data_IF_446842676025
#
_entry.id   IF_446842676025
#
_cell.length_a   1.000
_cell.length_b   1.000
_cell.length_c   1.000
_cell.angle_alpha   90.00
_cell.angle_beta   90.00
_cell.angle_gamma   90.00
#
_symmetry.space_group_name_H-M   'P 1'
#
loop_
_entity.id
_entity.type
_entity.pdbx_description
1 polymer ?
#
# COMPACT_ATOMS: atom_id res chain seq x y z
N UNK A 1 16.39 -8.63 -10.49
CA UNK A 1 15.82 -7.99 -10.62
C UNK A 1 15.92 -6.72 -9.30
N UNK A 2 15.86 -5.44 -9.49
CA UNK A 2 15.65 -4.34 -8.28
C UNK A 2 14.89 -3.69 -8.49
N UNK A 3 13.95 -3.80 -8.91
CA UNK A 3 11.88 -3.35 -8.53
C UNK A 3 10.91 -4.81 -8.08
N UNK A 4 11.86 -5.20 -7.59
CA UNK A 4 10.52 -6.39 -6.67
C UNK A 4 9.19 -6.38 -6.75
N UNK A 5 8.42 -7.52 -7.73
CA UNK A 5 7.16 -7.69 -6.71
C UNK A 5 6.92 -8.19 -6.06
N UNK A 6 5.98 -8.18 -5.08
CA UNK A 6 5.96 -9.00 -3.88
C UNK A 6 4.25 -8.73 -2.90
N UNK A 7 4.25 -10.30 -2.67
CA UNK A 7 2.87 -10.23 -2.46
C UNK A 7 2.82 -9.27 -0.67
N UNK A 8 1.86 -8.75 0.13
CA UNK A 8 1.83 -8.13 1.43
C UNK A 8 2.29 -9.58 2.09
N UNK A 9 2.09 -10.28 2.32
CA UNK A 9 2.32 -11.49 2.87
C UNK A 9 3.85 -11.50 3.04
N UNK A 10 4.66 -11.52 1.48
CA UNK A 10 5.99 -11.28 1.84
C UNK A 10 6.64 -10.28 2.34
N UNK A 11 5.86 -9.07 1.94
CA UNK A 11 6.79 -7.61 2.74
C UNK A 11 6.67 -7.39 4.22
N UNK A 12 5.55 -8.22 4.50
CA UNK A 12 5.03 -8.79 6.43
C UNK A 12 6.63 -9.58 6.98
N UNK A 13 6.59 -10.23 6.09
CA UNK A 13 7.97 -11.45 6.57
C UNK A 13 8.94 -10.60 6.35
N UNK A 14 9.67 -9.90 5.88
CA UNK A 14 10.67 -9.04 5.40
C UNK A 14 10.68 -7.96 6.32
N UNK A 15 9.54 -7.26 6.60
CA UNK A 15 9.66 -6.28 7.67
C UNK A 15 9.74 -6.87 9.29
N UNK A 16 9.65 -8.22 9.58
CA UNK A 16 9.28 -8.96 10.61
C UNK A 16 11.08 -9.29 10.94
N UNK A 17 11.49 -9.60 9.87
CA UNK A 17 13.26 -9.83 9.70
C UNK A 17 13.64 -8.58 9.97
N UNK A 18 13.85 -7.43 9.37
CA UNK A 18 14.13 -6.59 9.57
C UNK A 18 13.89 -5.44 11.05
N UNK A 19 12.66 -5.64 11.67
CA UNK A 19 12.64 -5.48 12.87
C UNK A 19 12.75 -6.47 14.12
N UNK A 20 12.82 -7.82 14.01
CA UNK A 20 13.74 -8.55 14.89
C UNK A 20 12.24 -8.91 15.45
N UNK A 21 10.95 -8.83 15.34
CA UNK A 21 10.11 -9.59 15.99
C UNK A 21 8.65 -9.95 14.78
N UNK A 22 7.98 -11.24 15.60
CA UNK A 22 6.84 -10.98 14.55
C UNK A 22 5.72 -9.46 15.12
N UNK A 23 4.84 -9.61 13.55
CA UNK A 23 4.09 -9.06 13.86
C UNK A 23 2.36 -9.66 14.73
N UNK A 24 1.39 -9.25 15.52
CA UNK A 24 0.34 -9.64 14.91
C UNK A 24 -0.35 -9.33 13.49
N UNK A 25 -1.13 -9.95 13.49
CA UNK A 25 -1.40 -9.97 11.71
C UNK A 25 -3.01 -10.40 11.77
N UNK A 26 -3.42 -9.53 11.87
CA UNK A 26 -5.20 -9.60 11.21
C UNK A 26 -5.40 -9.33 9.68
N UNK A 27 -5.94 -10.67 9.43
CA UNK A 27 -6.70 -10.89 7.82
C UNK A 27 -7.99 -10.26 7.88
N UNK A 28 -8.67 -9.38 7.30
CA UNK A 28 -9.49 -8.67 6.34
C UNK A 28 -10.00 -9.55 5.32
N UNK A 29 -11.00 -9.80 5.26
CA UNK A 29 -11.80 -9.97 3.60
C UNK A 29 -12.59 -9.02 2.92
N UNK A 30 -12.69 -8.71 2.08
CA UNK A 30 -12.50 -7.83 1.13
C UNK A 30 -14.40 -7.21 1.45
N UNK A 31 -14.74 -7.70 1.71
CA UNK A 31 -16.34 -7.58 2.69
C UNK A 31 -16.12 -6.21 3.69
N UNK A 32 -14.86 -6.98 5.09
CA UNK A 32 -14.54 -6.34 6.12
C UNK A 32 -14.26 -4.66 5.31
N UNK A 33 -13.04 -4.97 4.63
CA UNK A 33 -12.23 -3.65 3.93
C UNK A 33 -13.96 -2.66 3.70
N UNK A 34 -14.69 -3.15 2.64
CA UNK A 34 -15.12 -2.17 1.95
C UNK A 34 -16.29 -1.62 3.46
N UNK A 35 -16.85 -2.49 4.49
CA UNK A 35 -17.65 -2.36 5.60
C UNK A 35 -16.90 -0.88 6.30
N UNK A 36 -15.72 -1.37 6.52
CA UNK A 36 -14.69 -0.48 7.06
C UNK A 36 -14.56 1.20 6.26
N UNK A 37 -14.35 1.18 4.84
CA UNK A 37 -14.40 2.43 4.42
C UNK A 37 -15.30 2.89 4.24
N UNK A 38 -16.64 2.16 4.40
CA UNK A 38 -17.78 3.26 4.22
C UNK A 38 -18.76 3.51 5.34
N UNK A 39 -18.08 2.67 6.59
CA UNK A 39 -18.00 3.70 7.65
C UNK A 39 -17.74 4.67 8.36
N UNK A 40 -16.41 4.73 7.57
CA UNK A 40 -15.67 5.98 8.29
C UNK A 40 -16.09 7.19 7.07
N UNK A 41 -17.05 7.11 6.22
CA UNK A 41 -17.87 8.05 5.75
C UNK A 41 -19.11 8.48 6.38
N UNK A 42 -19.65 9.64 7.91
CA UNK A 42 -20.20 10.04 7.79
C UNK A 42 -20.81 10.85 6.89
N UNK A 43 -22.06 10.68 5.87
CA UNK A 43 -22.71 11.58 5.44
C UNK A 43 -23.03 12.81 5.15
N UNK A 44 -21.64 13.50 5.64
CA UNK A 44 -22.36 15.19 6.19
C UNK A 44 -22.10 15.36 4.55
N UNK A 45 -23.12 16.75 4.98
CA UNK A 45 -23.63 17.29 3.75
C UNK A 45 -22.71 18.13 2.92
N UNK A 46 -22.00 18.16 1.73
CA UNK A 46 -20.74 18.66 1.08
C UNK A 46 -21.09 20.18 1.60
N UNK A 47 -19.77 20.44 1.86
CA UNK A 47 -18.95 21.77 1.56
C UNK A 47 -19.76 22.84 0.90
N UNK A 48 -20.35 23.87 1.42
CA UNK A 48 -20.60 24.86 0.54
C UNK A 48 -19.42 25.44 -0.32
N UNK A 49 -18.06 25.30 -0.33
CA UNK A 49 -17.35 25.47 -1.03
C UNK A 49 -16.48 25.05 -1.96
N UNK A 50 -17.54 23.04 -1.78
CA UNK A 50 -17.47 22.20 -2.85
C UNK A 50 -16.24 21.71 -2.91
N UNK A 51 -14.92 21.73 -1.70
CA UNK A 51 -13.90 21.16 -1.65
C UNK A 51 -13.99 19.99 -0.47
N UNK A 52 -13.49 18.57 -0.88
CA UNK A 52 -13.22 17.58 -0.28
C UNK A 52 -12.41 17.62 1.04
N UNK A 53 -12.99 17.43 1.95
CA UNK A 53 -12.69 16.96 3.21
C UNK A 53 -11.52 15.95 3.19
N UNK A 54 -10.76 16.03 4.30
CA UNK A 54 -9.64 15.05 4.61
C UNK A 54 -10.51 13.72 4.51
N UNK A 55 -11.40 13.42 5.58
CA UNK A 55 -12.14 12.44 5.25
C UNK A 55 -12.77 11.42 4.11
N UNK A 56 -13.26 12.29 3.18
CA UNK A 56 -13.35 12.34 1.60
C UNK A 56 -12.31 12.02 0.79
N UNK A 57 -11.35 12.63 1.07
CA UNK A 57 -9.75 12.35 0.51
C UNK A 57 -9.38 10.84 0.94
N UNK A 58 -9.14 10.26 2.08
CA UNK A 58 -8.94 9.45 2.48
C UNK A 58 -9.86 8.17 2.36
N UNK A 59 -10.73 8.47 2.29
CA UNK A 59 -12.24 7.15 1.98
C UNK A 59 -12.05 6.91 0.22
N UNK A 60 -11.86 7.80 -1.13
CA UNK A 60 -11.95 7.98 -2.05
C UNK A 60 -9.96 7.10 -2.63
N UNK A 61 -9.43 7.79 -1.26
CA UNK A 61 -7.94 6.61 -1.77
C UNK A 61 -7.77 5.06 -1.25
N UNK A 62 -8.72 5.09 -0.37
CA UNK A 62 -9.14 3.71 0.01
C UNK A 62 -9.52 3.02 -0.46
N UNK A 63 -10.48 3.65 -1.22
CA UNK A 63 -11.57 2.86 -2.94
C UNK A 63 -10.60 2.64 -3.85
N UNK A 64 -9.92 3.55 -4.09
CA UNK A 64 -8.66 3.77 -5.22
C UNK A 64 -7.55 2.34 -4.93
N UNK A 65 -6.97 2.55 -4.16
CA UNK A 65 -6.16 1.20 -3.94
C UNK A 65 -7.22 -0.71 -3.90
N UNK A 66 -8.21 -0.15 -3.40
CA UNK A 66 -9.01 -1.77 -3.35
C UNK A 66 -9.07 -2.15 -4.86
N UNK A 67 -9.53 -1.03 -5.76
CA UNK A 67 -9.39 -1.13 -7.04
C UNK A 67 -8.40 -1.65 -7.69
N UNK A 68 -7.30 -0.82 -7.40
CA UNK A 68 -6.12 -1.17 -8.07
C UNK A 68 -5.63 -3.17 -7.59
N UNK A 69 -6.23 -3.37 -6.34
CA UNK A 69 -5.95 -4.68 -6.02
C UNK A 69 -7.22 -5.86 -6.89
N UNK A 70 -7.96 -5.26 -6.91
CA UNK A 70 -8.87 -6.53 -8.09
C UNK A 70 -8.72 -6.40 -9.14
N UNK A 71 -8.28 -5.25 -9.86
CA UNK A 71 -7.80 -5.05 -11.19
C UNK A 71 -6.57 -5.35 -11.97
N UNK A 72 -5.13 -5.29 -10.61
CA UNK A 72 -4.14 -6.08 -11.29
C UNK A 72 -3.61 -6.44 -10.25
N UNK A 73 -4.02 -7.60 -10.22
CA UNK A 73 -3.43 -8.90 -9.73
C UNK A 73 -2.09 -9.62 -9.66
N UNK A 74 -1.64 -9.15 -10.89
CA UNK A 74 -0.43 -9.75 -11.13
C UNK A 74 0.97 -8.83 -11.36
N UNK A 75 0.62 -7.23 -11.05
CA UNK A 75 1.07 -6.16 -11.51
C UNK A 75 1.39 -5.64 -12.61
N UNK A 76 1.56 -4.27 -12.95
CA UNK A 76 1.62 -3.82 -13.95
C UNK A 76 3.05 -4.42 -15.13
N UNK A 77 1.76 -5.09 -16.61
CA UNK A 77 2.68 -5.73 -17.49
C UNK A 77 2.88 -4.91 -18.52
N UNK A 78 3.82 -3.94 -18.45
CA UNK A 78 4.47 -2.91 -19.56
C UNK A 78 6.11 -2.91 -18.79
N UNK A 79 6.61 -2.06 -20.24
CA UNK A 79 7.95 -1.84 -19.91
C UNK A 79 8.11 -0.37 -18.54
N UNK A 80 8.72 -1.34 -17.54
CA UNK A 80 8.95 -0.60 -16.26
C UNK A 80 10.26 0.28 -15.97
N UNK A 81 10.21 1.21 -15.11
CA UNK A 81 11.33 2.00 -14.75
C UNK A 81 12.95 1.35 -14.57
N UNK A 82 12.71 -0.14 -14.58
CA UNK A 82 14.14 -0.47 -14.78
C UNK A 82 14.72 -1.01 -16.22
N UNK A 83 12.96 -0.86 -17.16
CA UNK A 83 13.52 -1.41 -18.40
C UNK A 83 13.81 0.12 -19.25
N UNK A 84 13.49 1.07 -18.79
CA UNK A 84 13.23 2.63 -19.24
C UNK A 84 14.81 3.38 -19.19
N UNK A 85 14.88 3.13 -17.71
CA UNK A 85 16.10 3.58 -17.11
C UNK A 85 17.11 2.11 -16.38
N UNK A 86 17.66 1.97 -17.02
CA UNK A 86 18.65 0.30 -16.66
C UNK A 86 19.96 1.44 -15.68
N UNK A 87 19.99 2.71 -16.05
CA UNK A 87 21.44 2.81 -15.39
C UNK A 87 20.57 3.77 -13.82
N UNK A 88 19.49 3.37 -13.85
CA UNK A 88 19.29 3.79 -12.26
C UNK A 88 18.82 2.90 -11.57
N UNK A 89 19.71 2.15 -10.41
CA UNK A 89 19.30 1.63 -9.67
C UNK A 89 18.40 1.44 -8.33
N UNK A 90 17.45 0.64 -8.99
CA UNK A 90 16.08 0.84 -8.12
C UNK A 90 16.44 0.14 -6.22
N UNK A 91 16.10 1.27 -5.59
CA UNK A 91 15.99 0.44 -4.05
C UNK A 91 15.26 -1.00 -3.99
N UNK A 92 15.50 -2.23 -3.41
CA UNK A 92 14.74 -3.76 -3.05
C UNK A 92 14.43 -3.40 -2.13
N UNK A 93 13.22 -4.40 -2.02
CA UNK A 93 12.37 -3.80 -0.73
C UNK A 93 13.02 -4.03 0.83
N UNK A 94 14.01 -5.05 0.75
CA UNK A 94 14.55 -5.33 2.46
C UNK A 94 15.60 -4.28 2.55
N UNK A 95 16.25 -3.85 1.77
CA UNK A 95 17.08 -2.21 1.67
C UNK A 95 16.13 -0.92 2.02
N UNK A 96 15.01 -0.90 1.43
CA UNK A 96 14.18 0.45 2.01
C UNK A 96 13.77 -0.12 3.09
N UNK A 97 13.45 -1.11 3.74
CA UNK A 97 12.53 -1.57 4.76
C UNK A 97 13.60 -1.09 6.24
N UNK A 98 15.02 -1.45 5.50
CA UNK A 98 16.50 -1.76 6.63
C UNK A 98 16.66 -0.13 6.69
N UNK A 99 16.45 0.97 5.98
CA UNK A 99 16.60 2.25 5.59
C UNK A 99 15.46 3.04 6.88
N UNK A 100 14.06 2.77 6.36
CA UNK A 100 13.29 3.00 6.66
C UNK A 100 13.02 2.71 8.44
N UNK A 101 12.90 1.60 8.59
CA UNK A 101 12.65 0.69 10.12
C UNK A 101 14.12 0.06 10.93
N UNK A 102 15.38 0.00 10.33
CA UNK A 102 16.03 -0.63 10.92
C UNK A 102 17.06 0.19 11.40
N UNK A 103 16.70 1.29 11.64
CA UNK A 103 17.66 2.50 12.61
C UNK A 103 16.93 2.42 14.30
N UNK A 104 17.18 1.10 14.83
CA UNK A 104 17.13 1.51 15.86
C UNK A 104 17.40 -0.23 16.67
N UNK A 105 18.65 -0.65 16.65
CA UNK A 105 19.52 -0.63 17.54
C UNK A 105 21.62 -0.46 17.77
#
# INVERSE_FOLDING_TARGET
MRGGRRTLNEIVRLAEKVHGQKFDVTHLSEQQILETINSRSPGAPGRPDGKPTASEVEVARAQLYLQILRSNRTGYEGKNLNELCPQVQSTGVPEFLQQWWGKQQ
#
